data_IF_613254321318
#
_entry.id   IF_613254321318
#
_cell.length_a   1.000
_cell.length_b   1.000
_cell.length_c   1.000
_cell.angle_alpha   90.00
_cell.angle_beta   90.00
_cell.angle_gamma   90.00
#
_symmetry.space_group_name_H-M   'P 1'
#
loop_
_entity.id
_entity.type
_entity.pdbx_description
1 polymer ?
#
# COMPACT_ATOMS: atom_id res chain seq x y z
N UNK A 1 3.93 12.33 2.61
CA UNK A 1 2.62 11.27 2.05
C UNK A 1 3.10 10.59 1.04
N UNK A 2 3.18 9.23 0.79
CA UNK A 2 3.42 8.48 0.37
C UNK A 2 2.55 8.26 -1.50
N UNK A 3 3.67 7.61 -2.66
CA UNK A 3 3.01 7.31 -3.76
C UNK A 3 3.27 6.31 -4.10
N UNK A 4 2.60 5.55 -5.07
CA UNK A 4 2.40 4.33 -5.73
C UNK A 4 2.85 4.78 -6.99
N UNK A 5 3.92 4.03 -7.69
CA UNK A 5 4.64 4.50 -9.05
C UNK A 5 4.89 3.33 -9.39
N UNK A 6 4.79 3.18 -10.94
CA UNK A 6 5.61 2.14 -11.91
C UNK A 6 6.27 2.46 -12.41
N UNK A 7 7.44 1.55 -11.93
CA UNK A 7 9.01 1.66 -12.52
C UNK A 7 9.36 -0.04 -12.67
N UNK A 8 10.27 -0.28 -13.72
CA UNK A 8 10.85 -1.36 -14.54
C UNK A 8 9.77 -2.75 -13.77
N UNK A 9 8.45 -2.36 -15.11
CA UNK A 9 7.56 -3.80 -14.15
C UNK A 9 7.06 -3.83 -13.30
N UNK A 10 7.45 -2.70 -12.28
CA UNK A 10 7.25 -3.01 -10.46
C UNK A 10 5.90 -1.75 -10.17
N UNK A 11 5.34 -2.26 -9.12
CA UNK A 11 4.44 -1.35 -7.96
C UNK A 11 5.28 -0.84 -7.45
N UNK A 12 5.89 0.21 -6.86
CA UNK A 12 6.46 1.03 -5.80
C UNK A 12 5.93 1.56 -5.23
N UNK A 13 5.88 1.89 -4.08
CA UNK A 13 5.53 2.47 -2.98
C UNK A 13 6.32 3.46 -2.47
N UNK A 14 6.75 4.24 -2.92
CA UNK A 14 7.41 5.90 -2.08
C UNK A 14 7.18 6.25 -1.11
N UNK A 15 7.93 6.09 -0.44
CA UNK A 15 7.83 6.74 1.25
C UNK A 15 8.45 7.97 1.24
N UNK A 16 7.67 8.88 1.74
CA UNK A 16 8.40 10.50 2.05
C UNK A 16 8.30 10.79 3.33
N UNK A 17 9.40 11.89 4.09
CA UNK A 17 8.93 12.45 4.88
C UNK A 17 8.80 11.61 6.38
N UNK A 18 7.44 11.38 7.03
CA UNK A 18 7.56 10.96 8.36
C UNK A 18 7.29 9.01 8.58
N UNK A 19 6.67 9.02 7.01
CA UNK A 19 6.55 7.57 6.69
C UNK A 19 7.80 6.91 6.90
N UNK A 20 8.92 7.11 6.13
CA UNK A 20 10.34 6.71 6.17
C UNK A 20 10.68 6.39 7.50
N UNK A 21 10.43 7.15 8.24
CA UNK A 21 10.66 6.85 9.84
C UNK A 21 10.10 6.53 10.36
N UNK A 22 8.63 6.12 10.22
CA UNK A 22 7.39 5.71 10.84
C UNK A 22 7.25 4.08 10.38
N UNK A 23 7.72 3.82 9.20
CA UNK A 23 7.66 2.54 8.59
C UNK A 23 8.55 1.61 9.38
N UNK A 24 9.29 1.99 9.83
CA UNK A 24 10.93 1.30 10.11
C UNK A 24 11.43 0.20 8.89
N UNK A 25 11.07 0.70 7.66
CA UNK A 25 11.77 0.55 6.19
C UNK A 25 11.44 1.58 5.62
N UNK A 26 12.34 1.09 4.05
CA UNK A 26 12.21 1.61 3.02
C UNK A 26 11.15 1.10 2.24
N UNK A 27 11.50 1.76 0.90
CA UNK A 27 10.68 1.46 -0.02
C UNK A 27 10.54 0.37 -0.53
N UNK A 28 8.85 0.11 -0.98
CA UNK A 28 8.23 -1.59 -1.33
C UNK A 28 7.99 -1.65 -2.46
N UNK A 29 8.18 -2.42 -3.38
CA UNK A 29 7.66 -3.21 -4.54
C UNK A 29 7.01 -4.29 -4.36
N UNK A 30 6.25 -4.23 -5.53
CA UNK A 30 6.03 -5.59 -5.87
C UNK A 30 5.68 -5.58 -7.46
N UNK A 31 6.27 -7.21 -7.94
CA UNK A 31 6.08 -7.26 -9.90
C UNK A 31 4.80 -6.67 -10.32
N UNK A 32 4.68 -6.50 -11.47
CA UNK A 32 3.12 -5.91 -12.05
C UNK A 32 2.41 -6.86 -12.30
N UNK A 33 3.24 -8.24 -12.63
CA UNK A 33 2.56 -9.74 -12.92
C UNK A 33 1.90 -10.56 -11.47
N UNK A 34 2.38 -9.67 -10.40
CA UNK A 34 2.00 -10.32 -9.80
C UNK A 34 0.56 -9.48 -8.98
N UNK A 35 0.07 -8.28 -9.44
CA UNK A 35 -0.83 -7.36 -9.28
C UNK A 35 -2.14 -8.16 -9.48
N UNK A 36 -3.13 -8.74 -8.90
CA UNK A 36 -4.35 -9.14 -8.87
C UNK A 36 -5.38 -8.53 -9.34
N UNK A 37 -5.39 -7.50 -8.71
CA UNK A 37 -6.44 -5.74 -8.88
C UNK A 37 -5.74 -4.74 -8.04
N UNK A 38 -6.78 -3.55 -8.82
CA UNK A 38 -5.94 -2.15 -7.97
C UNK A 38 -7.21 -1.85 -7.70
N UNK A 39 -7.66 -1.02 -6.61
CA UNK A 39 -9.03 -0.33 -6.46
C UNK A 39 -8.95 1.00 -4.96
N UNK A 40 -10.10 1.46 -5.41
CA UNK A 40 -9.77 2.42 -4.61
C UNK A 40 -10.84 2.37 -3.20
N UNK A 41 -10.08 2.37 -2.37
CA UNK A 41 -10.73 2.04 -0.85
C UNK A 41 -11.20 3.84 -0.33
N UNK A 42 -12.46 4.41 0.11
CA UNK A 42 -13.28 5.44 0.30
C UNK A 42 -12.34 5.54 1.96
N UNK A 43 -12.97 4.49 2.57
CA UNK A 43 -12.14 4.54 4.21
C UNK A 43 -10.88 3.77 3.87
N UNK A 44 -9.62 4.33 4.12
CA UNK A 44 -8.56 3.18 4.24
C UNK A 44 -8.25 2.41 5.47
N UNK A 45 -9.01 2.79 6.67
CA UNK A 45 -8.66 1.84 7.86
C UNK A 45 -9.40 1.22 7.72
N UNK A 46 -10.79 0.81 7.06
CA UNK A 46 -11.48 -0.21 7.50
C UNK A 46 -11.01 -1.47 6.22
N UNK A 47 -9.79 -0.96 5.94
CA UNK A 47 -8.91 -1.93 5.17
C UNK A 47 -8.00 -2.35 5.55
N UNK A 48 -7.53 -1.95 6.78
CA UNK A 48 -6.77 -2.74 7.83
C UNK A 48 -6.83 -3.19 8.54
N UNK A 49 -6.24 -4.86 8.44
CA UNK A 49 -6.18 -5.52 9.30
C UNK A 49 -5.17 -6.48 10.05
N UNK A 50 -5.52 -6.99 11.25
CA UNK A 50 -4.62 -7.77 11.70
C UNK A 50 -3.72 -7.13 12.64
N UNK A 51 -2.30 -7.60 13.24
CA UNK A 51 -1.68 -7.12 14.12
C UNK A 51 -0.50 -6.29 13.25
N UNK A 52 -0.26 -4.98 13.78
CA UNK A 52 1.55 -4.60 13.41
C UNK A 52 2.41 -4.77 14.24
N UNK A 53 3.53 -5.53 13.72
CA UNK A 53 4.67 -5.18 13.90
C UNK A 53 5.96 -5.84 12.25
N UNK A 54 6.45 -4.99 12.09
CA UNK A 54 7.12 -3.95 12.53
C UNK A 54 6.40 -2.45 12.11
N UNK A 55 6.71 -1.27 12.72
CA UNK A 55 6.36 -0.16 12.12
C UNK A 55 5.35 0.73 13.17
N UNK A 56 5.17 1.93 12.77
CA UNK A 56 4.67 3.18 13.78
C UNK A 56 3.31 3.01 13.42
N UNK A 57 2.55 3.58 14.36
CA UNK A 57 0.71 3.34 14.24
C UNK A 57 0.51 4.48 15.34
N UNK A 58 0.02 6.13 15.19
CA UNK A 58 -0.95 6.56 16.47
C UNK A 58 -2.44 6.06 15.97
N UNK A 59 -3.28 5.34 17.16
CA UNK A 59 -3.99 4.84 17.44
C UNK A 59 -4.83 5.84 16.09
N UNK A 60 -5.74 5.64 15.31
CA UNK A 60 -7.04 6.69 14.74
C UNK A 60 -6.40 8.03 14.00
N UNK A 61 -5.08 7.90 13.77
CA UNK A 61 -4.34 9.20 13.05
C UNK A 61 -3.54 8.68 12.15
N UNK A 62 -2.74 7.67 11.78
CA UNK A 62 -1.73 6.96 10.72
C UNK A 62 -1.51 5.29 10.77
N UNK A 63 -1.26 4.33 10.37
CA UNK A 63 -0.93 3.33 10.15
C UNK A 63 0.47 3.08 9.34
N UNK A 64 1.14 3.13 9.71
CA UNK A 64 2.61 3.18 8.88
C UNK A 64 3.41 1.60 9.27
N UNK A 65 3.69 0.68 8.48
CA UNK A 65 4.49 -0.23 7.63
C UNK A 65 3.73 -1.25 8.01
N UNK A 66 4.26 -2.55 8.55
CA UNK A 66 3.87 -4.17 8.49
C UNK A 66 3.28 -4.80 8.91
N UNK A 67 1.25 -5.00 8.30
CA UNK A 67 0.41 -5.42 9.24
C UNK A 67 0.76 -7.03 9.12
N UNK A 68 0.34 -7.74 9.82
CA UNK A 68 0.58 -9.58 9.89
C UNK A 68 -0.89 -9.60 10.32
N UNK A 69 -1.17 -10.86 9.53
CA UNK A 69 -2.61 -11.61 10.17
C UNK A 69 -2.37 -13.16 9.80
N UNK A 70 -3.39 -13.95 9.79
CA UNK A 70 -3.18 -15.32 9.25
C UNK A 70 -3.48 -15.42 7.96
N UNK A 71 -3.88 -14.49 6.93
CA UNK A 71 -3.50 -14.54 5.44
C UNK A 71 -2.40 -14.16 5.11
N UNK A 72 -1.22 -13.66 5.64
CA UNK A 72 -0.24 -13.18 5.10
C UNK A 72 0.40 -11.65 5.73
N UNK A 73 1.24 -11.11 5.24
CA UNK A 73 2.04 -9.95 5.26
C UNK A 73 0.99 -8.56 4.29
N UNK A 74 0.93 -7.33 5.11
CA UNK A 74 0.51 -6.40 4.20
C UNK A 74 1.54 -5.07 4.60
N UNK A 75 1.77 -4.16 3.51
CA UNK A 75 2.33 -2.93 3.39
C UNK A 75 0.86 -2.43 3.49
N UNK A 76 1.24 -1.51 5.01
CA UNK A 76 0.67 -0.22 5.34
C UNK A 76 0.74 1.14 4.71
N UNK A 77 0.42 2.01 4.14
CA UNK A 77 0.99 3.61 4.82
C UNK A 77 -0.20 4.35 4.25
N UNK A 78 -1.16 4.59 5.65
CA UNK A 78 -2.27 5.12 5.61
C UNK A 78 -2.51 6.21 6.65
N UNK A 79 -3.29 7.75 6.23
CA UNK A 79 -3.57 8.57 7.12
C UNK A 79 -5.36 8.13 7.05
N UNK A 80 -5.83 8.72 8.26
CA UNK A 80 -7.13 9.44 8.60
C UNK A 80 -8.32 9.97 7.71
N UNK A 81 -9.02 9.39 7.11
CA UNK A 81 -10.26 10.83 6.73
C UNK A 81 -9.36 10.53 5.24
N UNK A 82 -8.90 9.97 4.71
CA UNK A 82 -8.43 10.10 3.26
C UNK A 82 -8.53 8.73 2.44
N UNK A 83 -8.90 8.46 0.94
CA UNK A 83 -9.03 7.68 0.30
C UNK A 83 -7.56 6.97 -0.14
N UNK A 84 -7.41 5.64 0.20
CA UNK A 84 -6.71 4.82 -0.42
C UNK A 84 -6.39 3.86 -1.13
N UNK A 85 -5.23 3.96 -2.08
CA UNK A 85 -5.05 2.59 -3.02
C UNK A 85 -4.84 1.37 -2.31
N UNK A 86 -5.48 0.15 -2.70
CA UNK A 86 -5.40 -0.72 -2.50
C UNK A 86 -4.88 -2.23 -3.60
N UNK A 87 -3.83 -2.68 -3.59
CA UNK A 87 -3.39 -3.50 -4.75
C UNK A 87 -3.18 -4.62 -3.77
N UNK A 88 -3.90 -5.50 -4.22
CA UNK A 88 -4.01 -6.88 -4.11
C UNK A 88 -2.97 -7.53 -4.69
N UNK A 89 -2.29 -8.26 -4.43
CA UNK A 89 -1.03 -9.38 -4.45
C UNK A 89 -1.32 -10.78 -4.58
N UNK A 90 -0.94 -11.24 -6.10
CA UNK A 90 -0.78 -13.02 -5.76
C UNK A 90 -0.11 -13.27 -4.31
N UNK A 91 -0.27 -14.77 -3.68
CA UNK A 91 0.42 -15.50 -3.12
C UNK A 91 1.64 -15.90 -2.77
N UNK A 92 2.30 -16.13 -2.21
CA UNK A 92 3.69 -16.27 -2.49
C UNK A 92 4.98 -15.01 -2.38
N UNK A 93 4.73 -14.05 -2.37
CA UNK A 93 5.24 -12.80 -2.20
C UNK A 93 5.07 -12.44 -1.07
N UNK A 94 5.91 -11.30 -0.45
CA UNK A 94 6.49 -10.95 0.90
C UNK A 94 4.82 -10.08 1.17
N UNK A 95 4.35 -9.63 0.58
CA UNK A 95 2.79 -9.11 0.65
C UNK A 95 1.80 -9.36 0.07
N UNK A 96 0.59 -9.71 0.81
CA UNK A 96 -0.45 -10.09 -0.32
C UNK A 96 -1.34 -8.67 -0.36
N UNK A 97 -1.05 -8.04 0.26
CA UNK A 97 -1.66 -5.87 -0.11
C UNK A 97 -0.79 -5.04 0.34
N UNK A 98 -0.83 -4.03 -0.57
CA UNK A 98 -0.29 -2.95 -0.80
C UNK A 98 -1.60 -2.18 0.06
N UNK A 99 -1.78 -1.16 1.16
CA UNK A 99 -2.69 -0.22 1.21
C UNK A 99 -1.81 1.06 1.45
N UNK A 100 -2.16 1.79 0.54
CA UNK A 100 -1.48 3.23 0.73
C UNK A 100 -2.30 4.36 0.61
N UNK A 101 -2.64 5.61 1.22
CA UNK A 101 -2.98 7.08 1.16
C UNK A 101 -2.02 7.74 0.50
N UNK A 102 -2.39 8.64 -1.04
CA UNK A 102 -1.68 9.47 -2.05
C UNK A 102 -2.38 10.36 -2.22
N UNK A 103 -1.59 11.52 -2.63
CA UNK A 103 -2.44 12.47 -2.79
C UNK A 103 -3.38 13.11 -3.63
N UNK A 104 -3.82 12.11 -4.77
CA UNK A 104 -4.65 11.75 -5.73
C UNK A 104 -4.46 9.73 -5.97
N UNK A 105 -5.64 9.52 -4.63
CA UNK A 105 -5.90 7.96 -4.95
C UNK A 105 -6.63 7.98 -6.35
N UNK A 106 -7.67 8.30 -6.76
CA UNK A 106 -8.25 7.98 -8.46
C UNK A 106 -7.10 7.87 -8.96
N UNK A 107 -6.62 8.74 -9.35
CA UNK A 107 -5.36 8.99 -10.75
C UNK A 107 -4.47 7.92 -10.26
N UNK A 108 -4.20 7.65 -8.77
CA UNK A 108 -3.17 6.59 -8.85
C UNK A 108 -3.66 5.30 -9.37
N UNK A 109 -5.06 5.14 -8.95
CA UNK A 109 -5.74 3.79 -9.40
C UNK A 109 -5.70 3.60 -10.81
N UNK A 110 -6.34 4.71 -11.52
CA UNK A 110 -6.62 4.81 -12.87
C UNK A 110 -4.95 4.40 -13.17
N UNK A 111 -4.05 5.19 -13.54
CA UNK A 111 -2.50 4.77 -13.73
C UNK A 111 -2.15 3.35 -13.55
N UNK A 112 -2.39 2.85 -12.25
CA UNK A 112 -2.00 1.56 -11.90
C UNK A 112 -3.12 0.70 -12.62
N UNK A 113 -3.92 0.37 -13.06
CA UNK A 113 -5.22 -0.18 -13.48
C UNK A 113 -4.66 -0.56 -15.57
N UNK A 114 -4.46 0.85 -15.72
CA UNK A 114 -3.35 0.97 -16.80
C UNK A 114 -2.33 0.12 -17.15
N UNK A 115 -1.50 0.30 -16.32
CA UNK A 115 -0.19 -0.34 -16.37
C UNK A 115 -0.17 -2.04 -16.00
N UNK A 116 -1.34 -2.45 -15.55
CA UNK A 116 -1.77 -4.05 -14.92
C UNK A 116 -2.48 -4.27 -15.97
N UNK A 117 -3.11 -3.72 -16.95
CA UNK A 117 -3.94 -3.95 -18.18
C UNK A 117 -2.79 -4.34 -19.41
N UNK A 118 -1.53 -3.64 -19.40
CA UNK A 118 -0.35 -3.32 -20.23
C UNK A 118 1.05 -4.03 -20.04
N UNK A 119 0.65 -4.63 -19.16
CA UNK A 119 1.77 -5.93 -18.59
C UNK A 119 2.22 -6.92 -19.27
#
# INVERSE_FOLDING_TARGET
>A
MASLEVVDKRVEVVLRGLERIGAVRGDVSVRLDEVLDVRLAADAFAEVHGWRAPGTGLPRVMALGTWRSRGGKEFVAVYRGRPAVVVEVRPGGEFRRLIVTTGDAERAVARLRRAVIAR
#
